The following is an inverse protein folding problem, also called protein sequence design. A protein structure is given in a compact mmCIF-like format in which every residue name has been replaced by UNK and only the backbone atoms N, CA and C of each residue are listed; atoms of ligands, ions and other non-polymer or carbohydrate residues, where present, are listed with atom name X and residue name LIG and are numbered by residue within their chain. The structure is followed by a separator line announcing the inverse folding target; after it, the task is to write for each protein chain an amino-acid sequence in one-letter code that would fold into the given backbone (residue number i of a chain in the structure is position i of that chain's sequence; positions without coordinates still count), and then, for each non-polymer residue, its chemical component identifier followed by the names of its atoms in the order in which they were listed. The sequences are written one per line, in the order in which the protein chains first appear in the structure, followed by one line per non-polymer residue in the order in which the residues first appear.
data_IF_268149863143
#
_entry.id   IF_268149863143
#
_cell.length_a   1.000
_cell.length_b   1.000
_cell.length_c   1.000
_cell.angle_alpha   90.00
_cell.angle_beta   90.00
_cell.angle_gamma   90.00
#
_symmetry.space_group_name_H-M   'P 1'
#
loop_
_entity.id
_entity.type
_entity.pdbx_description
1 polymer ?
#
# COMPACT_ATOMS: atom_id res chain seq x y z
N UNK A 1 -48.63 -19.79 55.79
CA UNK A 1 -49.01 -21.09 55.23
C UNK A 1 -47.62 -21.50 54.37
N UNK A 2 -46.67 -21.59 54.57
CA UNK A 2 -46.17 -23.15 54.73
C UNK A 2 -46.09 -23.71 53.01
N UNK A 3 -44.68 -23.92 52.38
CA UNK A 3 -44.58 -25.02 51.96
C UNK A 3 -42.73 -24.56 51.03
N UNK A 4 -42.02 -25.20 52.24
CA UNK A 4 -40.69 -25.04 51.66
C UNK A 4 -40.54 -26.70 50.60
N UNK A 5 -39.55 -26.92 49.73
CA UNK A 5 -39.27 -28.29 48.77
C UNK A 5 -38.07 -27.60 47.89
N UNK A 6 -37.28 -28.61 47.90
CA UNK A 6 -36.45 -29.31 48.29
C UNK A 6 -35.14 -28.82 47.03
N UNK A 7 -33.90 -29.05 47.27
CA UNK A 7 -32.36 -29.21 46.59
C UNK A 7 -32.74 -30.34 46.23
N UNK A 8 -31.68 -30.50 44.55
CA UNK A 8 -31.54 -31.87 44.33
C UNK A 8 -29.81 -31.17 43.56
N UNK A 9 -28.89 -32.17 43.85
CA UNK A 9 -27.83 -31.98 43.70
C UNK A 9 -27.21 -32.74 42.75
N UNK A 10 -27.18 -33.00 41.41
CA UNK A 10 -26.53 -34.19 40.63
C UNK A 10 -25.00 -33.60 39.86
N UNK A 11 -24.39 -34.83 40.62
CA UNK A 11 -23.02 -35.06 40.73
C UNK A 11 -23.22 -35.75 39.12
N UNK A 12 -22.32 -35.17 37.99
CA UNK A 12 -21.87 -36.29 37.09
C UNK A 12 -20.72 -36.25 36.25
N UNK A 13 -20.10 -37.41 36.56
CA UNK A 13 -18.51 -38.11 36.93
C UNK A 13 -18.42 -37.87 35.34
N UNK A 14 -16.84 -37.20 35.29
CA UNK A 14 -16.13 -37.15 33.60
C UNK A 14 -15.44 -38.47 33.24
N UNK A 15 -15.64 -39.04 32.22
CA UNK A 15 -15.16 -40.01 31.57
C UNK A 15 -13.48 -39.67 30.71
N UNK A 16 -12.16 -40.49 31.88
CA UNK A 16 -11.33 -39.84 30.82
C UNK A 16 -11.00 -40.75 29.89
N UNK A 17 -10.74 -40.28 28.63
CA UNK A 17 -10.48 -41.18 27.35
C UNK A 17 -8.90 -40.72 26.65
N UNK A 18 -8.44 -41.87 27.12
CA UNK A 18 -6.91 -41.81 26.45
C UNK A 18 -6.33 -41.59 25.20
N UNK A 19 -5.18 -41.01 24.76
CA UNK A 19 -4.54 -40.89 23.73
C UNK A 19 -4.38 -41.94 22.55
N UNK A 20 -4.70 -41.23 21.37
CA UNK A 20 -4.37 -42.57 20.77
C UNK A 20 -3.28 -41.22 19.27
N UNK A 21 -1.96 -41.59 19.36
CA UNK A 21 -1.14 -41.55 18.56
C UNK A 21 -1.45 -41.96 17.42
N UNK A 22 -2.07 -40.92 16.26
CA UNK A 22 -1.92 -41.20 14.55
C UNK A 22 -1.07 -40.73 14.40
N UNK A 23 0.24 -41.14 13.54
CA UNK A 23 1.07 -40.84 12.98
C UNK A 23 0.83 -40.48 11.72
N UNK A 24 0.16 -39.04 10.83
CA UNK A 24 0.02 -39.18 9.43
C UNK A 24 0.65 -38.16 8.91
N UNK A 25 2.19 -39.19 8.10
CA UNK A 25 2.94 -38.84 6.94
C UNK A 25 1.98 -38.11 6.01
N UNK A 26 2.18 -36.85 5.51
CA UNK A 26 1.50 -36.57 4.31
C UNK A 26 2.28 -35.08 4.24
N UNK A 27 2.86 -35.11 3.03
CA UNK A 27 3.72 -33.52 3.19
C UNK A 27 2.70 -32.71 2.22
N UNK A 28 2.15 -31.70 2.96
CA UNK A 28 1.67 -30.80 1.91
C UNK A 28 2.74 -29.46 1.46
N UNK A 29 3.29 -29.53 0.77
CA UNK A 29 3.93 -28.55 -0.48
C UNK A 29 2.50 -27.46 -0.59
N UNK A 30 3.19 -26.08 -0.55
CA UNK A 30 2.60 -24.53 -0.37
C UNK A 30 2.18 -24.17 0.58
N UNK A 31 2.36 -23.91 2.06
CA UNK A 31 1.60 -23.67 3.18
C UNK A 31 2.77 -22.31 3.03
N UNK A 32 2.26 -20.78 2.89
CA UNK A 32 2.81 -19.54 3.60
C UNK A 32 3.72 -19.38 4.82
N UNK A 33 4.90 -19.77 5.37
CA UNK A 33 5.29 -19.19 6.50
C UNK A 33 4.74 -17.93 6.95
N UNK A 34 3.38 -17.56 6.98
CA UNK A 34 3.11 -16.56 7.13
C UNK A 34 1.93 -16.94 9.00
N UNK A 35 2.85 -16.64 9.84
CA UNK A 35 2.06 -16.29 11.08
C UNK A 35 0.69 -15.94 10.74
N UNK A 36 -0.72 -17.14 11.21
CA UNK A 36 -2.13 -17.05 11.48
C UNK A 36 -2.04 -15.90 11.88
N UNK A 37 -2.96 -14.40 11.41
CA UNK A 37 -3.29 -13.56 12.50
C UNK A 37 -3.66 -13.18 13.44
N UNK A 38 -4.71 -14.32 13.49
CA UNK A 38 -5.53 -14.62 14.91
C UNK A 38 -4.59 -15.28 15.70
N UNK A 39 -3.62 -16.08 15.67
CA UNK A 39 -2.35 -15.92 16.70
C UNK A 39 -1.23 -15.35 17.34
N UNK A 40 -1.83 -14.22 16.61
CA UNK A 40 -1.20 -12.57 17.33
C UNK A 40 -1.33 -12.53 18.79
N UNK A 41 -0.26 -12.22 19.62
CA UNK A 41 -0.58 -12.08 21.67
C UNK A 41 -1.70 -10.60 21.19
N UNK A 42 -2.19 -10.05 20.15
CA UNK A 42 -3.03 -8.70 20.41
C UNK A 42 -3.78 -8.65 18.96
N UNK A 43 -4.87 -8.42 19.18
CA UNK A 43 -5.41 -7.85 18.09
C UNK A 43 -4.94 -7.27 16.96
N UNK A 44 -5.31 -7.80 15.77
CA UNK A 44 -5.04 -6.68 14.29
C UNK A 44 -4.63 -5.65 14.35
N UNK A 45 -3.86 -5.06 13.81
CA UNK A 45 -3.83 -3.35 13.61
C UNK A 45 -2.84 -3.12 12.86
N UNK A 46 -3.90 -1.87 11.88
CA UNK A 46 -2.67 -1.27 10.51
C UNK A 46 -1.20 -1.13 11.38
N UNK A 47 -0.48 -1.76 10.56
CA UNK A 47 0.99 -0.97 10.76
C UNK A 47 1.32 0.07 10.30
N UNK A 48 1.56 0.95 11.26
CA UNK A 48 1.75 2.64 11.01
C UNK A 48 3.95 2.23 10.20
N UNK A 49 3.96 3.84 9.87
CA UNK A 49 5.66 3.62 10.05
C UNK A 49 6.15 4.41 10.96
N UNK A 50 7.56 3.60 11.31
CA UNK A 50 8.01 3.81 12.06
C UNK A 50 8.89 5.58 12.31
N UNK A 51 8.47 6.06 13.81
CA UNK A 51 8.97 7.26 13.68
C UNK A 51 10.85 7.50 13.76
N UNK A 52 11.00 8.39 12.20
CA UNK A 52 12.34 8.24 11.95
C UNK A 52 12.86 9.08 13.27
N UNK A 53 14.69 8.31 12.98
CA UNK A 53 15.43 9.07 14.11
C UNK A 53 15.57 11.08 13.38
N UNK A 54 16.73 11.34 13.83
CA UNK A 54 17.59 12.97 13.11
C UNK A 54 18.38 12.43 12.10
N UNK A 55 18.34 13.04 10.76
CA UNK A 55 19.02 12.58 9.92
C UNK A 55 20.35 13.14 10.09
N UNK A 56 21.35 12.13 9.94
CA UNK A 56 23.05 12.87 9.75
C UNK A 56 23.41 13.57 9.00
N UNK A 57 23.80 14.30 8.54
CA UNK A 57 24.44 15.30 7.61
C UNK A 57 23.57 15.39 6.59
N UNK A 58 23.35 16.24 5.20
CA UNK A 58 22.93 16.30 4.91
C UNK A 58 21.92 15.44 3.47
N UNK A 59 20.89 15.02 3.21
CA UNK A 59 20.27 14.25 1.84
C UNK A 59 20.99 14.41 0.66
N UNK A 60 21.47 13.08 -0.45
CA UNK A 60 22.31 13.51 -1.61
C UNK A 60 20.59 13.93 -2.31
N UNK A 61 21.32 14.51 -3.04
CA UNK A 61 20.57 15.19 -4.52
C UNK A 61 19.71 16.53 -3.87
N UNK A 62 19.08 16.92 -4.52
CA UNK A 62 18.11 18.38 -4.16
C UNK A 62 16.98 18.02 -3.13
N UNK A 63 16.66 18.95 -2.37
CA UNK A 63 15.70 19.37 -1.27
C UNK A 63 14.95 20.33 -1.62
N UNK A 64 13.33 20.25 -1.51
CA UNK A 64 12.53 21.34 -2.27
C UNK A 64 11.71 21.19 -0.96
N UNK A 65 11.53 22.27 -0.91
CA UNK A 65 9.82 22.51 0.40
C UNK A 65 8.71 22.53 -0.63
N UNK A 66 7.58 21.39 0.06
CA UNK A 66 6.27 21.49 -0.79
C UNK A 66 5.22 21.89 0.19
N UNK A 67 5.38 21.80 1.18
CA UNK A 67 4.32 22.00 2.42
C UNK A 67 4.42 21.21 3.58
N UNK A 68 3.11 21.56 4.53
CA UNK A 68 3.13 20.13 5.45
C UNK A 68 2.37 18.89 5.36
N UNK A 69 3.47 18.18 6.10
CA UNK A 69 3.15 16.90 5.97
C UNK A 69 2.57 16.05 4.11
N UNK A 70 3.58 16.47 3.52
CA UNK A 70 3.52 15.86 2.19
C UNK A 70 3.58 14.03 2.49
N UNK A 71 2.69 13.65 1.73
CA UNK A 71 1.90 12.12 1.81
C UNK A 71 1.41 11.85 0.35
N UNK A 72 1.56 10.67 -0.17
CA UNK A 72 1.45 9.94 -1.47
C UNK A 72 2.14 10.66 -2.47
N UNK A 73 2.14 10.48 -3.36
CA UNK A 73 4.04 10.54 -4.53
C UNK A 73 3.30 10.41 -5.78
N UNK A 74 3.10 10.89 -7.19
CA UNK A 74 3.20 10.13 -7.97
C UNK A 74 3.98 10.85 -9.09
N UNK A 75 4.82 10.14 -10.41
CA UNK A 75 5.59 11.31 -11.36
C UNK A 75 4.75 10.89 -12.83
N UNK A 76 4.51 11.69 -13.17
CA UNK A 76 3.81 11.72 -14.86
C UNK A 76 5.14 11.55 -15.78
N UNK A 77 5.20 10.76 -16.38
CA UNK A 77 6.30 10.55 -17.30
C UNK A 77 6.64 11.35 -18.79
N UNK A 78 4.84 12.16 -19.11
CA UNK A 78 4.62 12.53 -20.33
C UNK A 78 4.63 14.08 -20.38
N UNK A 79 4.38 14.50 -19.05
CA UNK A 79 4.49 16.30 -18.47
C UNK A 79 6.21 16.22 -17.95
N UNK A 80 6.65 15.43 -17.13
CA UNK A 80 7.51 15.67 -16.10
C UNK A 80 7.36 15.98 -14.92
N UNK A 81 6.08 16.30 -14.68
CA UNK A 81 5.84 16.57 -13.12
C UNK A 81 5.59 15.69 -12.43
N UNK A 82 5.88 15.81 -10.71
CA UNK A 82 5.83 14.99 -9.85
C UNK A 82 4.52 15.49 -9.07
N UNK A 83 3.43 15.03 -8.91
CA UNK A 83 2.66 15.25 -7.94
C UNK A 83 2.68 15.29 -6.54
N UNK A 84 2.58 15.83 -5.41
CA UNK A 84 2.97 15.73 -4.16
C UNK A 84 1.44 15.69 -3.38
N UNK A 85 1.21 14.76 -2.44
CA UNK A 85 -0.15 15.64 -1.88
C UNK A 85 0.22 16.21 -0.43
N UNK A 86 -0.17 17.45 0.16
CA UNK A 86 0.05 18.10 1.67
C UNK A 86 -1.00 17.90 2.62
N UNK A 87 -0.75 17.84 3.88
CA UNK A 87 -1.97 17.97 4.54
C UNK A 87 -2.49 19.13 5.07
N UNK A 88 -1.42 20.24 5.57
CA UNK A 88 -2.06 21.55 5.77
C UNK A 88 -1.50 22.92 4.88
N UNK A 89 -2.21 23.58 4.08
CA UNK A 89 -3.27 23.40 4.06
C UNK A 89 -3.27 22.06 3.01
N UNK A 90 -4.31 21.32 2.47
CA UNK A 90 -5.10 20.61 1.91
C UNK A 90 -4.63 20.59 0.09
N UNK A 91 -3.42 20.30 -0.16
CA UNK A 91 -2.99 20.65 -1.49
C UNK A 91 -2.50 19.52 -2.50
N UNK A 92 -2.67 19.13 -3.57
CA UNK A 92 -1.51 18.19 -4.39
C UNK A 92 -0.59 19.77 -5.11
N UNK A 93 0.69 19.50 -4.77
CA UNK A 93 1.50 20.31 -5.27
C UNK A 93 1.95 20.11 -6.46
N UNK A 94 2.21 20.25 -8.04
CA UNK A 94 2.79 20.07 -9.13
C UNK A 94 4.50 20.74 -8.82
N UNK A 95 5.67 20.12 -9.00
CA UNK A 95 6.54 19.82 -9.05
C UNK A 95 6.86 19.46 -10.34
N UNK A 96 8.17 20.63 -11.10
CA UNK A 96 8.82 20.17 -12.37
C UNK A 96 9.92 18.89 -11.40
N UNK A 97 9.43 17.71 -12.11
CA UNK A 97 10.89 16.69 -11.83
C UNK A 97 12.31 16.49 -11.93
N UNK A 98 12.73 17.72 -12.88
CA UNK A 98 14.08 17.55 -13.45
C UNK A 98 14.29 19.17 -13.04
N UNK A 99 13.87 20.32 -12.91
CA UNK A 99 14.39 21.41 -12.11
C UNK A 99 14.00 21.10 -10.40
N UNK A 100 12.74 20.60 -9.65
CA UNK A 100 12.60 21.03 -9.00
C UNK A 100 11.39 22.27 -8.08
N UNK A 101 11.19 23.00 -9.41
CA UNK A 101 10.69 24.17 -9.57
C UNK A 101 8.85 23.82 -9.42
N UNK A 102 8.40 24.69 -8.02
CA UNK A 102 6.78 24.18 -7.94
C UNK A 102 6.39 25.06 -9.09
N UNK A 103 5.42 24.36 -9.98
CA UNK A 103 4.47 25.12 -11.13
C UNK A 103 3.36 25.36 -10.57
N UNK A 104 2.72 24.78 -9.90
CA UNK A 104 0.89 24.57 -9.19
C UNK A 104 1.12 24.06 -7.99
N UNK A 105 -0.20 24.62 -7.47
CA UNK A 105 -0.81 24.51 -6.58
C UNK A 105 -2.52 23.70 -6.38
N UNK A 106 -2.69 22.85 -6.65
CA UNK A 106 -4.27 22.67 -6.43
C UNK A 106 -4.91 22.36 -5.21
N UNK A 107 -5.79 22.94 -4.71
CA UNK A 107 -6.36 22.81 -3.69
C UNK A 107 -6.97 21.53 -3.72
N UNK A 108 -7.56 20.87 -2.89
CA UNK A 108 -8.32 19.00 -2.29
C UNK A 108 -8.75 19.54 -0.96
N UNK A 109 -9.86 18.81 -0.76
CA UNK A 109 -10.87 18.92 0.13
C UNK A 109 -10.17 18.35 1.22
N UNK A 110 -9.09 17.65 1.24
CA UNK A 110 -8.19 16.70 2.07
C UNK A 110 -6.94 16.03 1.93
N UNK A 111 -6.30 15.84 3.09
CA UNK A 111 -4.85 14.91 2.33
C UNK A 111 -5.00 13.80 1.98
N UNK A 112 -4.46 12.93 0.90
CA UNK A 112 -4.52 11.56 0.47
C UNK A 112 -3.08 11.17 1.30
N UNK A 113 -3.09 9.89 1.43
CA UNK A 113 -1.91 8.68 1.43
C UNK A 113 -1.28 8.53 0.33
N UNK A 114 -2.34 8.02 -0.68
CA UNK A 114 -1.65 7.87 -1.81
C UNK A 114 -2.11 8.92 -2.75
N UNK A 115 -1.23 8.28 -3.88
CA UNK A 115 -1.51 9.06 -4.99
C UNK A 115 -1.51 8.06 -6.32
N UNK A 116 -1.96 8.02 -7.57
CA UNK A 116 -1.52 6.89 -8.68
C UNK A 116 -1.61 8.14 -9.93
N UNK A 117 -1.61 7.44 -11.22
CA UNK A 117 -1.68 8.16 -12.32
C UNK A 117 -2.81 7.52 -13.20
N UNK A 118 -3.98 7.58 -13.82
CA UNK A 118 -4.80 7.09 -14.09
C UNK A 118 -4.04 6.65 -15.72
N UNK A 119 -3.46 7.29 -16.13
CA UNK A 119 -2.04 6.82 -17.36
C UNK A 119 -1.30 7.95 -17.45
N UNK A 120 -0.54 8.05 -18.52
CA UNK A 120 0.45 9.18 -18.43
C UNK A 120 0.02 10.15 -19.40
N UNK A 121 0.40 11.19 -18.61
CA UNK A 121 -0.55 13.02 -18.67
C UNK A 121 -1.85 12.77 -17.68
N UNK A 122 -1.80 11.91 -17.03
CA UNK A 122 -2.73 12.16 -15.92
C UNK A 122 -4.77 12.05 -16.05
N UNK A 123 -5.47 11.67 -15.72
CA UNK A 123 -5.36 12.75 -14.75
C UNK A 123 -4.14 11.94 -13.04
N UNK A 124 -4.36 12.92 -12.75
CA UNK A 124 -3.62 12.11 -10.95
C UNK A 124 -5.20 11.91 -10.20
N UNK A 125 -4.68 10.83 -9.55
CA UNK A 125 -5.86 10.23 -8.82
C UNK A 125 -5.53 10.67 -7.43
N UNK A 126 -6.55 11.17 -6.27
CA UNK A 126 -6.17 11.53 -5.34
C UNK A 126 -7.16 11.07 -4.11
N UNK A 127 -7.37 10.13 -3.51
CA UNK A 127 -8.13 9.93 -2.78
C UNK A 127 -8.16 10.50 -1.57
N UNK A 128 -8.85 11.51 -1.72
CA UNK A 128 -9.01 12.65 0.16
C UNK A 128 -9.72 11.87 1.19
N UNK A 129 -9.03 11.41 2.03
CA UNK A 129 -8.88 10.87 3.09
C UNK A 129 -10.16 11.09 4.04
N UNK A 130 -10.06 12.33 5.08
CA UNK A 130 -11.19 13.02 5.92
C UNK A 130 -12.42 13.39 4.64
N UNK A 131 -12.38 13.51 3.66
CA UNK A 131 -13.48 14.23 2.47
C UNK A 131 -14.48 13.18 2.32
N UNK A 132 -13.80 12.03 2.01
CA UNK A 132 -14.32 10.70 1.73
C UNK A 132 -14.71 10.68 -0.22
N UNK A 133 -13.70 11.26 -0.90
CA UNK A 133 -13.98 12.01 -1.82
C UNK A 133 -12.94 11.14 -3.05
N UNK A 134 -12.92 11.00 -3.96
CA UNK A 134 -11.66 10.56 -4.97
C UNK A 134 -11.61 11.62 -5.76
N UNK A 135 -10.29 12.84 -6.15
CA UNK A 135 -10.58 14.14 -6.67
C UNK A 135 -9.55 13.69 -7.80
N UNK A 136 -9.87 13.79 -9.23
CA UNK A 136 -9.07 13.47 -10.23
C UNK A 136 -8.80 14.90 -10.63
N UNK A 137 -7.44 14.75 -10.57
CA UNK A 137 -6.22 16.37 -10.87
C UNK A 137 -6.08 16.31 -12.55
N UNK A 138 -6.23 16.96 -13.43
CA UNK A 138 -5.73 16.85 -15.18
C UNK A 138 -4.51 17.48 -14.44
N UNK A 139 -3.89 17.33 -15.74
CA UNK A 139 -2.32 17.88 -15.54
C UNK A 139 -2.13 18.40 -17.29
N UNK A 140 -1.70 19.70 -17.36
CA UNK A 140 -0.53 19.75 -16.11
C UNK A 140 -1.60 21.52 -15.78
N UNK A 141 -2.96 20.89 -16.45
CA UNK A 141 -3.54 22.28 -15.58
C UNK A 141 -4.53 22.28 -14.38
N UNK A 142 -4.71 21.22 -13.75
CA UNK A 142 -4.94 21.48 -12.04
C UNK A 142 -6.53 21.64 -12.21
N UNK A 143 -6.74 21.45 -13.31
CA UNK A 143 -8.67 20.93 -13.16
C UNK A 143 -8.98 19.81 -12.30
N UNK A 144 -9.96 19.88 -11.76
CA UNK A 144 -10.41 18.87 -10.88
C UNK A 144 -11.76 18.35 -10.91
N UNK A 145 -11.92 17.08 -10.78
CA UNK A 145 -13.23 16.07 -10.95
C UNK A 145 -13.83 15.80 -9.36
N UNK A 146 -14.62 15.93 -8.73
CA UNK A 146 -14.68 15.24 -7.53
C UNK A 146 -15.66 14.00 -7.67
N UNK A 147 -15.35 12.97 -7.04
CA UNK A 147 -16.30 12.13 -6.60
C UNK A 147 -16.42 11.31 -5.05
N UNK A 148 -17.44 11.54 -4.70
CA UNK A 148 -17.57 10.93 -3.24
C UNK A 148 -17.97 9.44 -3.46
N UNK A 149 -17.17 8.41 -2.60
CA UNK A 149 -16.54 7.22 -2.19
C UNK A 149 -16.69 7.06 -0.93
N UNK A 150 -16.66 5.40 -0.49
CA UNK A 150 -16.59 4.92 0.73
C UNK A 150 -15.86 5.53 1.97
N UNK A 151 -15.99 5.48 2.77
CA UNK A 151 -15.37 6.32 3.90
C UNK A 151 -13.85 6.04 4.32
N UNK A 152 -13.23 6.98 4.58
CA UNK A 152 -11.35 7.21 4.10
C UNK A 152 -10.88 6.55 3.49
N UNK A 153 -11.19 7.14 1.79
CA UNK A 153 -10.38 6.49 0.72
C UNK A 153 -8.70 6.56 0.99
N UNK A 154 -8.49 5.26 0.78
CA UNK A 154 -6.79 5.29 1.37
C UNK A 154 -6.18 5.16 0.10
N UNK A 155 -6.58 4.40 -0.89
CA UNK A 155 -5.47 3.91 -1.83
C UNK A 155 -6.28 3.65 -3.32
N UNK A 156 -5.85 3.51 -4.67
CA UNK A 156 -6.49 3.98 -5.70
C UNK A 156 -5.70 3.33 -6.63
N UNK A 157 -6.27 2.30 -7.89
CA UNK A 157 -5.96 2.12 -9.14
C UNK A 157 -6.65 2.46 -10.13
N UNK A 158 -5.97 2.62 -11.48
CA UNK A 158 -6.85 2.61 -12.51
C UNK A 158 -6.68 1.53 -13.55
N UNK A 159 -7.93 1.04 -14.15
CA UNK A 159 -7.69 -0.33 -15.34
C UNK A 159 -9.33 -0.34 -16.09
N UNK A 160 -9.27 -0.52 -16.89
CA UNK A 160 -10.07 -1.18 -17.94
C UNK A 160 -11.17 0.66 -17.87
N UNK A 161 -10.28 1.50 -18.28
CA UNK A 161 -11.57 2.98 -18.18
C UNK A 161 -12.43 3.30 -16.54
N UNK A 162 -11.72 2.33 -16.00
CA UNK A 162 -12.48 2.68 -14.43
C UNK A 162 -11.22 3.01 -12.86
N UNK A 163 -11.72 3.65 -12.08
CA UNK A 163 -11.12 3.69 -11.17
C UNK A 163 -11.74 2.96 -9.56
N UNK A 164 -10.71 2.15 -9.12
CA UNK A 164 -10.67 1.33 -8.37
C UNK A 164 -10.13 2.18 -7.06
N UNK A 165 -10.72 2.86 -5.70
CA UNK A 165 -10.88 3.01 -4.76
C UNK A 165 -10.90 2.08 -3.75
N UNK A 166 -9.74 2.02 -2.87
CA UNK A 166 -10.17 1.07 -1.28
C UNK A 166 -10.65 2.31 0.00
N UNK A 167 -11.56 1.85 0.21
CA UNK A 167 -12.18 2.85 1.30
C UNK A 167 -12.00 2.33 2.61
N UNK A 168 -10.83 2.68 3.66
CA UNK A 168 -9.85 2.00 4.44
C UNK A 168 -11.44 1.90 5.69
N UNK A 169 -12.05 2.50 6.08
CA UNK A 169 -13.12 2.38 7.03
C UNK A 169 -14.47 1.46 7.08
N UNK A 170 -14.79 2.30 5.87
CA UNK A 170 -15.94 1.16 5.38
C UNK A 170 -15.83 -0.10 5.11
N UNK A 171 -14.89 -1.14 4.33
CA UNK A 171 -14.00 -1.75 4.11
C UNK A 171 -14.74 -2.10 2.80
N UNK A 172 -14.68 -1.15 1.88
CA UNK A 172 -15.36 -1.61 0.70
C UNK A 172 -14.00 -0.96 -0.45
N UNK A 173 -14.57 -1.14 -1.84
CA UNK A 173 -13.54 -0.93 -2.73
C UNK A 173 -14.76 -0.20 -3.84
N UNK A 174 -14.55 0.79 -3.41
CA UNK A 174 -15.57 1.53 -4.73
C UNK A 174 -14.82 1.31 -5.92
N UNK A 175 -16.07 1.38 -7.07
CA UNK A 175 -15.65 1.32 -8.51
C UNK A 175 -15.95 2.53 -9.02
N UNK A 176 -15.83 3.37 -9.55
CA UNK A 176 -16.05 5.38 -10.60
C UNK A 176 -15.75 4.85 -11.74
N UNK A 177 -16.52 5.35 -12.51
CA UNK A 177 -17.07 5.30 -14.37
C UNK A 177 -17.32 6.68 -14.10
N UNK A 178 -16.26 7.05 -15.30
CA UNK A 178 -16.73 8.72 -15.66
C UNK A 178 -17.56 9.90 -14.56
N UNK A 179 -17.12 9.67 -13.74
CA UNK A 179 -16.67 10.46 -12.69
C UNK A 179 -17.62 10.12 -11.80
N UNK A 180 -18.68 9.29 -12.00
CA UNK A 180 -19.35 8.57 -10.67
C UNK A 180 -18.98 7.15 -10.03
N UNK A 181 -19.88 7.12 -8.87
CA UNK A 181 -20.00 5.71 -7.99
C UNK A 181 -21.24 5.19 -8.71
N UNK A 182 -20.32 3.92 -9.27
CA UNK A 182 -21.03 2.99 -10.07
C UNK A 182 -21.45 1.55 -8.93
N UNK A 183 -20.60 1.31 -8.27
CA UNK A 183 -20.28 0.28 -7.35
C UNK A 183 -19.64 0.05 -6.16
N UNK A 184 -19.59 -0.57 -5.19
CA UNK A 184 -19.28 -0.89 -3.85
C UNK A 184 -19.29 -2.29 -3.78
N UNK A 185 -17.86 -2.91 -3.52
CA UNK A 185 -18.09 -4.39 -3.21
C UNK A 185 -17.03 -4.25 -1.77
N UNK A 186 -17.74 -5.39 -1.28
CA UNK A 186 -16.94 -5.35 0.36
C UNK A 186 -15.93 -5.90 -0.12
N UNK A 187 -14.82 -5.90 0.81
CA UNK A 187 -13.52 -6.56 0.73
C UNK A 187 -12.77 -6.86 1.98
N UNK A 188 -11.85 -7.46 2.72
CA UNK A 188 -11.45 -7.35 3.73
C UNK A 188 -11.04 -6.21 4.25
N UNK A 189 -11.02 -6.33 5.88
CA UNK A 189 -10.55 -5.17 6.83
C UNK A 189 -9.86 -4.03 6.46
N UNK A 190 -10.24 -3.00 6.70
CA UNK A 190 -9.09 -1.84 5.81
C UNK A 190 -7.79 -2.18 4.96
N UNK A 191 -8.83 -1.78 3.49
CA UNK A 191 -7.91 -1.93 2.25
C UNK A 191 -7.24 -0.54 2.13
N UNK A 192 -5.72 -0.77 1.98
CA UNK A 192 -4.59 0.38 2.37
C UNK A 192 -4.43 -0.07 1.25
N UNK A 193 -4.05 -0.59 0.25
CA UNK A 193 -3.45 -1.17 -0.78
C UNK A 193 -4.29 -1.79 -1.94
N UNK A 194 -4.21 -0.75 -3.52
CA UNK A 194 -5.11 -1.04 -4.27
C UNK A 194 -4.21 -1.37 -5.41
N UNK A 195 -4.03 -2.45 -6.27
CA UNK A 195 -3.72 -2.55 -7.59
C UNK A 195 -4.15 -3.38 -8.54
N UNK A 196 -3.53 -2.11 -9.91
CA UNK A 196 -4.09 -3.11 -11.31
C UNK A 196 -3.28 -4.23 -11.80
N UNK A 197 -3.53 -5.10 -11.91
CA UNK A 197 -3.13 -6.70 -13.05
C UNK A 197 -4.10 -6.37 -14.61
N UNK A 198 -3.65 -7.65 -15.03
CA UNK A 198 -3.89 -6.91 -16.63
C UNK A 198 -5.53 -7.38 -16.47
N UNK A 199 -6.42 -7.97 -15.69
CA UNK A 199 -7.52 -8.40 -15.78
C UNK A 199 -8.03 -8.43 -14.40
N UNK A 200 -7.87 -8.10 -13.65
CA UNK A 200 -7.96 -8.18 -11.78
C UNK A 200 -7.29 -6.97 -11.29
N UNK A 201 -8.18 -6.64 -10.02
CA UNK A 201 -7.70 -5.44 -8.90
C UNK A 201 -7.62 -6.88 -7.80
N UNK A 202 -6.47 -6.33 -7.19
CA UNK A 202 -5.74 -6.85 -5.78
C UNK A 202 -6.18 -5.70 -5.11
N UNK A 203 -6.31 -6.52 -3.83
CA UNK A 203 -6.41 -4.80 -2.16
C UNK A 203 -5.44 -5.96 -1.54
N UNK A 204 -4.86 -4.93 -0.92
CA UNK A 204 -4.05 -5.10 0.54
C UNK A 204 -5.03 -4.69 1.60
N UNK A 205 -5.37 -5.67 2.80
CA UNK A 205 -6.16 -5.22 3.75
C UNK A 205 -4.89 -5.06 4.59
N UNK A 206 -5.16 -3.89 5.29
CA UNK A 206 -3.70 -3.70 6.22
C UNK A 206 -3.86 -4.23 7.66
N UNK A 207 -5.34 -4.31 7.97
CA UNK A 207 -6.04 -5.03 9.34
C UNK A 207 -6.34 -6.23 9.01
N UNK A 208 -6.71 -6.76 7.87
CA UNK A 208 -6.87 -7.94 7.98
C UNK A 208 -5.72 -9.31 7.49
N UNK A 209 -4.79 -8.08 6.78
CA UNK A 209 -3.12 -8.78 6.70
C UNK A 209 -3.83 -9.89 6.06
N UNK A 210 -4.84 -9.36 4.92
CA UNK A 210 -4.47 -10.20 3.29
C UNK A 210 -4.10 -9.44 2.30
N UNK A 211 -3.94 -9.76 1.24
CA UNK A 211 -3.89 -9.60 -0.68
C UNK A 211 -5.33 -10.78 -0.74
N UNK A 212 -6.17 -10.24 -1.71
CA UNK A 212 -7.16 -10.18 -2.06
C UNK A 212 -7.11 -9.97 -3.82
N UNK A 213 -8.03 -10.97 -4.85
CA UNK A 213 -7.77 -10.81 -6.07
C UNK A 213 -9.21 -10.62 -6.72
N UNK A 214 -9.57 -9.45 -7.10
CA UNK A 214 -11.11 -9.93 -8.14
C UNK A 214 -11.29 -9.54 -9.35
N UNK A 215 -11.78 -10.52 -9.50
CA UNK A 215 -11.23 -10.86 -11.67
C UNK A 215 -12.74 -9.63 -12.09
N UNK A 216 -12.06 -9.24 -13.08
CA UNK A 216 -12.82 -8.41 -14.19
C UNK A 216 -13.90 -8.95 -15.11
N UNK A 217 -13.14 -9.70 -15.22
CA UNK A 217 -14.03 -10.87 -16.34
C UNK A 217 -15.43 -11.69 -15.30
N UNK A 218 -15.03 -11.99 -14.00
CA UNK A 218 -16.26 -12.32 -13.43
C UNK A 218 -17.10 -11.42 -12.42
N UNK A 219 -17.38 -10.10 -13.21
CA UNK A 219 -18.06 -9.27 -12.90
C UNK A 219 -17.59 -9.01 -10.78
N UNK A 220 -16.28 -8.59 -11.47
CA UNK A 220 -15.40 -8.15 -9.56
C UNK A 220 -15.68 -9.19 -8.34
N UNK A 221 -15.68 -10.81 -8.79
CA UNK A 221 -16.06 -12.25 -7.80
C UNK A 221 -14.40 -12.09 -7.40
N UNK A 222 -14.50 -12.11 -5.81
CA UNK A 222 -12.87 -12.49 -5.59
C UNK A 222 -12.54 -14.13 -5.62
N UNK A 223 -11.59 -13.89 -6.10
CA UNK A 223 -10.61 -15.13 -6.48
C UNK A 223 -9.68 -15.60 -5.87
N UNK A 224 -9.89 -15.75 -4.28
CA UNK A 224 -8.98 -16.02 -3.39
C UNK A 224 -7.97 -14.89 -2.53
N UNK A 225 -7.51 -15.33 -1.36
CA UNK A 225 -7.40 -14.70 -0.60
C UNK A 225 -5.57 -15.13 -0.17
N UNK A 226 -4.66 -14.48 0.42
CA UNK A 226 -3.68 -14.83 0.99
C UNK A 226 -2.86 -13.90 2.12
N UNK A 227 -2.25 -14.35 2.95
CA UNK A 227 -1.69 -13.63 4.46
C UNK A 227 -0.75 -12.50 3.48
N UNK A 228 -0.61 -11.81 3.86
CA UNK A 228 0.19 -10.86 2.82
C UNK A 228 1.32 -10.13 3.97
N UNK A 229 1.62 -10.73 5.17
CA UNK A 229 2.81 -10.41 6.00
C UNK A 229 2.15 -10.11 7.76
N UNK A 230 2.85 -9.52 8.49
CA UNK A 230 2.85 -9.17 9.92
C UNK A 230 1.96 -8.01 9.96
N UNK A 231 1.84 -7.33 8.78
CA UNK A 231 1.62 -5.62 9.53
C UNK A 231 1.87 -5.04 7.42
N UNK A 232 1.30 -5.78 6.25
CA UNK A 232 1.22 -4.98 5.07
C UNK A 232 1.19 -3.56 4.85
N UNK A 233 1.53 -3.00 3.99
CA UNK A 233 1.48 -1.43 4.29
C UNK A 233 1.21 -1.02 2.70
N UNK A 234 1.77 -1.44 1.63
CA UNK A 234 2.17 -0.93 0.44
C UNK A 234 2.53 -2.04 -0.48
N UNK A 235 2.18 -1.75 -1.76
CA UNK A 235 2.13 -2.99 -2.92
C UNK A 235 2.59 -1.67 -4.17
N UNK A 236 3.08 -2.87 -5.12
CA UNK A 236 3.49 -2.74 -6.58
C UNK A 236 3.27 -3.86 -7.24
N UNK A 237 3.29 -3.67 -8.53
CA UNK A 237 3.73 -4.85 -9.40
C UNK A 237 4.63 -4.95 -10.79
N UNK A 238 5.32 -5.78 -11.08
CA UNK A 238 6.50 -5.70 -11.46
C UNK A 238 5.35 -5.77 -13.46
N UNK A 239 6.35 -5.88 -14.27
CA UNK A 239 5.76 -6.42 -15.74
C UNK A 239 5.55 -7.50 -16.12
N UNK A 240 6.43 -8.64 -15.19
CA UNK A 240 5.83 -9.71 -15.29
C UNK A 240 4.04 -10.14 -14.23
N UNK A 241 3.81 -9.20 -13.88
CA UNK A 241 2.65 -9.22 -13.14
C UNK A 241 3.22 -9.59 -11.16
N UNK A 242 4.07 -9.36 -11.15
CA UNK A 242 4.39 -10.00 -9.88
C UNK A 242 4.09 -8.89 -8.91
N UNK A 243 3.81 -9.22 -8.04
CA UNK A 243 3.72 -8.17 -6.47
C UNK A 243 4.89 -8.14 -5.56
N UNK A 244 4.88 -7.02 -5.03
CA UNK A 244 6.22 -6.62 -4.39
C UNK A 244 4.95 -5.92 -3.14
N UNK A 245 5.20 -6.56 -1.80
CA UNK A 245 4.38 -5.87 -0.33
C UNK A 245 5.15 -5.14 0.53
N UNK A 246 5.02 -4.16 1.26
CA UNK A 246 6.28 -3.66 2.19
C UNK A 246 4.83 -4.71 3.20
N UNK A 247 5.74 -5.41 3.98
CA UNK A 247 5.56 -5.95 5.57
C UNK A 247 6.13 -5.04 6.47
N UNK A 248 5.35 -4.18 6.72
CA UNK A 248 6.49 -3.04 7.95
C UNK A 248 6.99 -3.38 8.95
N UNK A 249 5.46 -4.04 10.08
CA UNK A 249 5.93 -4.68 11.16
C UNK A 249 6.66 -5.90 10.58
N UNK A 250 6.60 -7.05 9.80
CA UNK A 250 7.09 -8.02 9.72
C UNK A 250 8.75 -7.95 9.29
N UNK A 251 9.17 -6.51 8.84
CA UNK A 251 10.69 -5.45 8.32
C UNK A 251 11.02 -6.49 7.47
N UNK A 252 9.92 -6.68 6.27
CA UNK A 252 10.41 -7.64 4.94
C UNK A 252 9.34 -6.97 3.89
N UNK A 253 10.15 -7.63 2.57
CA UNK A 253 8.96 -7.47 1.42
C UNK A 253 8.62 -9.13 1.22
N UNK A 254 7.37 -9.07 0.47
CA UNK A 254 7.16 -10.42 0.67
C UNK A 254 6.66 -10.26 -1.10
N UNK A 255 6.49 -11.47 -1.64
CA UNK A 255 6.50 -11.70 -3.04
C UNK A 255 5.21 -12.76 -3.20
N UNK A 256 4.44 -12.25 -4.33
CA UNK A 256 3.28 -13.00 -4.75
C UNK A 256 3.10 -13.17 -6.58
N UNK A 257 3.30 -14.22 -6.96
CA UNK A 257 2.72 -14.46 -8.63
C UNK A 257 1.36 -14.61 -8.63
N UNK A 258 0.61 -13.72 -9.36
CA UNK A 258 -0.65 -13.39 -9.56
C UNK A 258 -1.19 -14.55 -10.52
N UNK A 259 -0.51 -14.98 -11.43
CA UNK A 259 -0.94 -15.59 -12.73
C UNK A 259 -0.57 -17.35 -12.18
N UNK A 260 -0.97 -18.11 -12.90
CA UNK A 260 -2.78 -18.02 -13.25
C UNK A 260 -3.59 -18.41 -11.97
N UNK A 261 -2.81 -18.13 -10.46
CA UNK A 261 -3.67 -18.15 -9.40
C UNK A 261 -2.46 -17.80 -8.59
N UNK A 262 -2.63 -16.63 -7.28
CA UNK A 262 -2.07 -16.46 -6.21
C UNK A 262 -1.71 -17.41 -5.52
N UNK A 263 0.11 -16.93 -5.43
CA UNK A 263 1.12 -17.93 -4.55
C UNK A 263 2.30 -17.47 -4.52
N UNK A 264 2.78 -17.48 -2.90
CA UNK A 264 3.42 -16.98 -2.46
C UNK A 264 5.06 -17.43 -3.19
N UNK A 265 5.51 -16.35 -3.58
CA UNK A 265 6.92 -16.40 -4.31
C UNK A 265 8.26 -16.65 -3.46
N UNK A 266 7.95 -15.46 -2.01
CA UNK A 266 9.14 -15.23 -1.21
C UNK A 266 9.17 -14.17 -0.51
N UNK A 267 10.41 -14.11 0.39
CA UNK A 267 10.24 -13.33 1.68
C UNK A 267 11.36 -12.55 1.76
N UNK A 268 12.19 -11.17 1.67
CA UNK A 268 13.56 -11.16 1.80
C UNK A 268 12.93 -10.04 3.27
N UNK A 269 13.88 -10.62 4.12
CA UNK A 269 14.39 -9.94 5.60
C UNK A 269 14.64 -8.41 4.81
N UNK A 270 14.26 -7.75 5.33
CA UNK A 270 14.85 -6.13 5.07
C UNK A 270 14.57 -4.95 6.31
N UNK A 271 15.38 -5.29 7.18
CA UNK A 271 14.80 -4.59 8.88
C UNK A 271 15.15 -3.38 8.57
N UNK A 272 14.40 -2.34 8.99
CA UNK A 272 14.66 -0.83 9.14
C UNK A 272 12.93 -0.19 8.79
N UNK A 273 11.85 -0.76 8.91
CA UNK A 273 10.37 -0.30 9.22
C UNK A 273 10.21 -0.07 7.44
N UNK A 274 10.42 -1.71 6.48
CA UNK A 274 9.81 -0.99 4.65
C UNK A 274 8.61 -0.72 4.89
N UNK A 275 8.61 0.79 4.06
CA UNK A 275 7.18 1.27 4.50
C UNK A 275 6.40 1.98 2.96
N UNK A 276 7.17 2.87 2.34
CA UNK A 276 7.06 3.17 0.77
C UNK A 276 7.48 2.71 -0.12
N UNK A 277 7.06 2.00 -1.13
CA UNK A 277 7.40 1.22 -2.48
C UNK A 277 7.04 1.85 -3.69
N UNK A 278 8.11 1.73 -4.55
CA UNK A 278 7.88 2.13 -6.05
C UNK A 278 8.71 1.04 -6.84
N UNK A 279 8.07 1.17 -8.06
CA UNK A 279 8.61 0.19 -9.23
C UNK A 279 9.42 0.94 -10.39
N UNK A 280 10.33 0.58 -11.03
CA UNK A 280 11.03 0.90 -11.99
C UNK A 280 10.65 -0.18 -12.87
N UNK A 281 9.84 -0.16 -13.86
CA UNK A 281 8.93 -1.92 -14.20
C UNK A 281 9.89 -1.83 -16.09
N UNK A 282 10.75 -0.84 -16.22
CA UNK A 282 11.62 -0.71 -17.87
C UNK A 282 12.71 -1.52 -16.87
N UNK A 283 13.61 -1.49 -16.11
CA UNK A 283 14.41 -1.42 -15.14
C UNK A 283 14.78 -3.04 -14.76
N UNK A 284 13.81 -2.97 -14.42
CA UNK A 284 12.95 -4.13 -13.51
C UNK A 284 13.69 -4.09 -11.65
N UNK A 285 13.71 -2.80 -11.41
CA UNK A 285 13.66 -2.47 -10.05
C UNK A 285 12.83 -2.11 -9.01
N UNK A 286 12.75 -2.74 -7.87
CA UNK A 286 12.50 -1.67 -6.74
C UNK A 286 12.28 -1.07 -5.65
N UNK A 287 11.82 0.07 -5.68
CA UNK A 287 12.46 0.51 -4.22
C UNK A 287 11.93 0.87 -3.37
N UNK A 288 12.20 1.01 -2.63
CA UNK A 288 11.91 0.87 -0.68
C UNK A 288 12.35 1.76 0.27
N UNK A 289 11.63 2.44 0.57
CA UNK A 289 11.89 3.35 2.08
C UNK A 289 12.00 2.83 3.12
N UNK A 290 12.97 2.52 4.12
CA UNK A 290 13.19 2.34 5.60
C UNK A 290 13.22 3.54 6.29
N UNK A 291 11.82 3.19 6.63
CA UNK A 291 11.57 4.69 8.23
C UNK A 291 12.25 4.34 9.31
N UNK A 292 12.62 3.64 9.78
CA UNK A 292 13.28 3.51 10.83
C UNK A 292 14.78 4.11 10.77
N UNK A 293 15.39 4.11 9.21
CA UNK A 293 16.95 4.38 8.83
C UNK A 293 16.64 5.74 8.73
N UNK A 294 15.78 5.98 7.93
CA UNK A 294 16.05 7.19 6.60
C UNK A 294 16.48 6.92 5.27
N UNK A 295 16.36 5.74 4.97
CA UNK A 295 16.92 4.75 3.88
C UNK A 295 16.42 5.06 2.99
N UNK A 296 16.38 4.81 1.78
CA UNK A 296 15.99 4.69 0.56
C UNK A 296 16.92 2.97 0.08
N UNK A 297 16.47 2.10 -0.61
CA UNK A 297 16.97 0.60 -0.82
C UNK A 297 16.51 0.04 -2.15
N UNK A 298 17.39 0.20 -2.86
CA UNK A 298 16.85 -0.29 -4.47
C UNK A 298 17.17 -2.45 -4.22
N UNK A 299 16.02 -2.77 -4.87
CA UNK A 299 16.27 -4.22 -5.30
C UNK A 299 15.48 -4.59 -6.56
N UNK A 300 16.67 -5.89 -6.62
CA UNK A 300 15.93 -6.32 -8.16
C UNK A 300 14.43 -6.88 -8.01
N UNK A 301 13.47 -6.83 -9.21
CA UNK A 301 12.33 -7.43 -9.43
C UNK A 301 12.57 -9.05 -9.71
N UNK A 302 12.71 -9.63 -8.82
CA UNK A 302 12.95 -11.07 -8.51
C UNK A 302 11.63 -12.21 -8.35
N UNK A 303 11.63 -12.86 -8.25
CA UNK A 303 10.67 -14.28 -7.27
C UNK A 303 11.05 -14.13 -5.84
N UNK A 304 12.97 -14.13 -5.85
CA UNK A 304 13.57 -13.68 -4.60
C UNK A 304 14.43 -12.72 -4.33
N UNK A 305 13.92 -11.06 -4.25
CA UNK A 305 14.62 -10.25 -4.46
C UNK A 305 15.99 -9.85 -3.90
N UNK A 306 16.81 -9.45 -4.15
CA UNK A 306 17.67 -8.93 -3.62
C UNK A 306 18.80 -7.45 -3.22
N UNK A 307 18.86 -6.83 -2.36
CA UNK A 307 19.69 -5.58 -2.13
C UNK A 307 20.49 -5.12 -3.09
N UNK A 308 20.40 -4.28 -3.70
CA UNK A 308 21.50 -3.86 -4.99
C UNK A 308 22.21 -3.19 -4.51
N UNK A 309 21.57 -1.93 -3.67
CA UNK A 309 22.17 -0.50 -3.06
C UNK A 309 21.15 0.12 -1.97
N UNK A 310 21.94 1.16 -1.21
CA UNK A 310 21.53 1.69 -0.61
C UNK A 310 22.10 3.15 -0.65
N UNK A 311 20.59 4.19 -0.53
CA UNK A 311 20.59 5.62 -0.16
C UNK A 311 20.18 6.60 1.15
N UNK A 312 20.72 7.21 1.93
CA UNK A 312 20.33 8.31 2.82
C UNK A 312 19.07 9.08 1.98
N UNK A 313 17.99 9.31 2.61
CA UNK A 313 16.96 10.33 2.57
C UNK A 313 16.55 11.29 3.63
N UNK A 314 15.31 12.08 3.02
CA UNK A 314 15.13 12.61 4.05
C UNK A 314 14.43 12.35 5.19
N UNK A 315 14.23 12.87 6.26
CA UNK A 315 13.73 12.22 7.66
C UNK A 315 12.48 11.99 7.28
N UNK A 316 11.72 10.95 7.26
CA UNK A 316 10.59 9.96 7.29
C UNK A 316 9.98 10.20 5.87
N UNK A 317 10.76 9.20 5.41
CA UNK A 317 10.27 8.63 3.79
C UNK A 317 9.43 8.09 3.97
N UNK A 318 7.67 8.20 4.11
CA UNK A 318 6.79 7.55 3.82
C UNK A 318 6.51 7.19 2.49
N UNK A 319 6.71 8.10 1.44
CA UNK A 319 6.09 7.53 0.11
C UNK A 319 7.52 8.20 -0.74
N UNK A 320 7.09 7.57 -1.66
CA UNK A 320 8.13 7.81 -2.65
C UNK A 320 7.53 7.38 -4.21
N UNK A 321 8.25 8.05 -5.12
CA UNK A 321 7.49 7.70 -6.66
C UNK A 321 9.10 7.58 -7.51
N UNK A 322 9.06 6.71 -8.88
CA UNK A 322 10.53 6.97 -9.69
C UNK A 322 10.11 7.34 -10.99
N UNK A 323 10.87 7.57 -11.81
CA UNK A 323 11.09 7.90 -13.08
C UNK A 323 10.79 6.73 -13.65
N UNK A 324 10.19 6.33 -14.77
CA UNK A 324 10.66 4.83 -15.60
C UNK A 324 11.52 5.12 -16.59
N UNK A 325 12.79 4.21 -16.44
CA UNK A 325 13.97 4.21 -16.87
C UNK A 325 14.88 5.22 -16.73
N UNK A 326 14.57 6.05 -16.07
CA UNK A 326 15.77 6.79 -15.81
C UNK A 326 15.82 6.88 -13.86
N UNK A 327 14.86 6.21 -13.51
CA UNK A 327 15.80 5.86 -12.07
C UNK A 327 15.71 6.95 -10.98
N UNK A 328 15.28 8.53 -11.73
CA UNK A 328 15.24 9.57 -10.32
C UNK A 328 14.24 9.23 -9.75
N UNK A 329 14.24 8.77 -8.42
CA UNK A 329 13.30 9.40 -6.83
C UNK A 329 12.63 10.57 -6.46
N UNK A 330 11.55 10.23 -6.35
CA UNK A 330 11.18 11.64 -5.71
C UNK A 330 10.46 11.01 -4.35
N UNK A 331 11.20 11.54 -3.19
CA UNK A 331 10.68 10.76 -1.36
C UNK A 331 10.09 12.05 -1.39
N UNK A 332 9.08 12.31 -0.70
CA UNK A 332 8.66 12.59 0.58
C UNK A 332 9.19 12.90 2.06
N UNK A 333 9.39 13.67 2.53
CA UNK A 333 9.28 13.21 4.30
C UNK A 333 8.63 14.19 4.86
N UNK A 334 7.77 13.14 5.20
CA UNK A 334 6.59 13.47 6.22
C UNK A 334 6.50 14.68 7.22
N UNK A 335 7.02 14.56 7.60
CA UNK A 335 8.00 15.50 9.14
C UNK A 335 8.36 16.57 8.79
N UNK A 336 9.45 16.45 7.04
CA UNK A 336 10.22 18.23 7.26
C UNK A 336 9.12 18.88 6.05
N UNK A 337 8.62 18.58 5.77
CA UNK A 337 7.60 19.20 4.54
C UNK A 337 8.48 19.05 3.24
N UNK A 338 8.65 18.43 3.37
CA UNK A 338 10.28 18.42 1.65
C UNK A 338 9.72 16.93 0.83
N UNK A 339 10.33 17.76 -0.23
CA UNK A 339 9.85 16.37 -1.51
C UNK A 339 11.86 16.43 -2.11
N UNK A 340 12.16 15.38 -1.49
CA UNK A 340 13.74 14.89 -1.95
C UNK A 340 13.56 14.73 -3.57
N UNK A 341 14.57 15.01 -4.94
CA UNK A 341 15.19 14.74 -5.95
C UNK A 341 16.16 13.87 -5.93
N UNK A 342 16.43 12.64 -5.94
CA UNK A 342 17.68 11.59 -5.78
C UNK A 342 17.85 10.99 -7.61
N UNK A 343 19.20 10.80 -7.81
CA UNK A 343 19.46 10.48 -9.31
C UNK A 343 20.31 9.52 -8.49
N UNK A 344 20.36 8.26 -8.09
CA UNK A 344 20.41 7.37 -7.88
C UNK A 344 22.01 6.71 -8.68
N UNK A 345 22.61 7.09 -9.23
CA UNK A 345 23.33 6.61 -10.54
C UNK A 345 23.13 5.21 -11.29
N UNK A 346 23.56 5.53 -12.58
CA UNK A 346 23.39 3.93 -13.50
C UNK A 346 24.10 3.07 -13.08
#
# INVERSE_FOLDING_TARGET
MRRALLVLAALLTLPLALLACGEQKGGKEGETPGTDASALPYPPAAAEPVVSPEVEGTPPGQVVEVGNGPEGVAFDPRTGLVAVGTREPGELVLVNGASGEISERVRIPSAPRHLDLARPGGPVLVPAEDANTLVEVSLPDGDTRETEVGENPHDVAFLDDRIYVGDEFSSTMSVVEDGRLVRQIPVDAQPGGVIELDDRVGIVSVRAYTLELFSLEEDLQAQGSQNAGLGPTHVVRDAEGRLFITDTRGDAIVVYETQPRLKFLGRLELPGAPYGIAIDRERGRVWVTLTARNEVVELNAADQPEVLRRFPTVRQPNTLAVSPGGGRLFIASRTDGTLQLLDPGG
#
